data_IF_168373588575
#
_entry.id   IF_168373588575
#
_cell.length_a   1.000
_cell.length_b   1.000
_cell.length_c   1.000
_cell.angle_alpha   90.00
_cell.angle_beta   90.00
_cell.angle_gamma   90.00
#
_symmetry.space_group_name_H-M   'P 1'
#
loop_
_entity.id
_entity.type
_entity.pdbx_description
1 polymer ?
#
# COMPACT_ATOMS: atom_id res chain seq x y z
N UNK A 1 49.03 -32.84 4.82
CA UNK A 1 48.52 -31.35 3.77
C UNK A 1 48.10 -31.76 2.77
N UNK A 2 46.62 -31.68 2.89
CA UNK A 2 45.60 -31.80 2.38
C UNK A 2 44.83 -30.57 1.85
N UNK A 3 44.81 -29.95 1.67
CA UNK A 3 43.67 -28.35 1.34
C UNK A 3 43.34 -28.84 0.14
N UNK A 4 42.51 -29.21 -0.29
CA UNK A 4 41.31 -28.72 -1.60
C UNK A 4 40.25 -29.75 -1.65
N UNK A 5 39.00 -29.37 -1.68
CA UNK A 5 38.06 -29.41 -2.71
C UNK A 5 36.62 -29.20 -1.86
N UNK A 6 36.24 -28.20 -0.78
CA UNK A 6 35.61 -28.24 -0.03
C UNK A 6 34.68 -26.69 -0.08
N UNK A 7 35.65 -26.24 -1.59
CA UNK A 7 35.18 -25.22 -1.78
C UNK A 7 33.85 -25.02 -3.17
N UNK A 8 33.87 -25.82 -4.34
CA UNK A 8 33.29 -26.17 -5.71
C UNK A 8 31.90 -26.24 -5.21
N UNK A 9 31.74 -27.24 -3.80
CA UNK A 9 30.27 -27.53 -3.32
C UNK A 9 29.24 -26.58 -2.36
N UNK A 10 29.92 -25.39 -1.79
CA UNK A 10 29.57 -24.34 -1.21
C UNK A 10 28.42 -23.32 -1.97
N UNK A 11 29.30 -22.66 -3.39
CA UNK A 11 28.59 -22.06 -4.30
C UNK A 11 27.16 -22.12 -4.92
N UNK A 12 26.95 -23.05 -5.18
CA UNK A 12 25.34 -24.10 -6.02
C UNK A 12 24.32 -23.78 -4.33
N UNK A 13 24.56 -24.33 -3.40
CA UNK A 13 23.63 -24.30 -2.33
C UNK A 13 23.48 -22.98 -1.98
N UNK A 14 24.64 -22.34 -1.50
CA UNK A 14 24.25 -20.76 -0.87
C UNK A 14 23.67 -19.89 -2.26
N UNK A 15 23.64 -20.05 -3.71
CA UNK A 15 23.09 -19.61 -4.50
C UNK A 15 20.87 -19.58 -4.21
N UNK A 16 20.68 -21.16 -3.91
CA UNK A 16 19.48 -22.19 -4.08
C UNK A 16 19.03 -21.57 -2.56
N UNK A 17 19.30 -21.11 -1.64
CA UNK A 17 18.92 -20.96 -0.34
C UNK A 17 18.76 -18.92 -0.38
N UNK A 18 19.61 -18.43 -1.00
CA UNK A 18 19.43 -16.71 -1.44
C UNK A 18 18.11 -16.53 -2.28
N UNK A 19 17.51 -17.93 -3.34
CA UNK A 19 16.46 -17.50 -4.14
C UNK A 19 15.22 -17.84 -3.51
N UNK A 20 15.50 -19.17 -2.49
CA UNK A 20 14.98 -19.78 -1.43
C UNK A 20 14.32 -18.54 -0.53
N UNK A 21 15.17 -17.36 0.40
CA UNK A 21 14.99 -16.56 1.28
C UNK A 21 14.12 -15.07 0.29
N UNK A 22 14.64 -15.43 -0.77
CA UNK A 22 13.74 -14.12 -1.62
C UNK A 22 12.35 -14.65 -2.13
N UNK A 23 11.91 -15.32 -2.41
CA UNK A 23 10.76 -16.35 -2.54
C UNK A 23 10.06 -15.90 -1.16
N UNK A 24 10.76 -16.42 -0.25
CA UNK A 24 9.99 -16.58 0.98
C UNK A 24 9.32 -14.71 1.38
N UNK A 25 10.74 -14.17 1.26
CA UNK A 25 10.44 -12.78 1.23
C UNK A 25 9.16 -11.97 0.54
N UNK A 26 9.42 -12.37 -1.05
CA UNK A 26 8.12 -11.79 -1.65
C UNK A 26 6.79 -12.15 -1.51
N UNK A 27 6.78 -13.21 -0.80
CA UNK A 27 5.44 -13.83 -0.64
C UNK A 27 4.86 -12.87 0.55
N UNK A 28 5.46 -13.22 1.74
CA UNK A 28 5.06 -12.40 2.81
C UNK A 28 4.94 -10.78 2.31
N UNK A 29 5.66 -9.79 1.50
CA UNK A 29 5.61 -8.85 0.85
C UNK A 29 3.82 -8.69 0.49
N UNK A 30 3.73 -9.25 -0.35
CA UNK A 30 2.32 -10.12 -0.88
C UNK A 30 1.34 -10.05 0.29
N UNK A 31 1.39 -10.89 1.39
CA UNK A 31 0.42 -10.54 1.99
C UNK A 31 0.38 -9.45 3.14
N UNK A 32 1.96 -8.90 3.13
CA UNK A 32 1.96 -7.52 3.74
C UNK A 32 0.79 -6.87 3.27
N UNK A 33 1.36 -6.16 1.74
CA UNK A 33 0.23 -5.59 0.92
C UNK A 33 -1.24 -5.80 1.00
N UNK A 34 -1.66 -7.25 0.76
CA UNK A 34 -3.20 -7.41 0.80
C UNK A 34 -3.76 -6.98 2.42
N UNK A 35 -2.57 -7.03 3.51
CA UNK A 35 -3.57 -6.50 4.88
C UNK A 35 -3.14 -5.24 5.14
N UNK A 36 -2.71 -4.25 4.14
CA UNK A 36 -2.62 -3.14 4.05
C UNK A 36 -1.42 -2.57 5.02
N UNK A 37 -0.04 -3.27 5.56
CA UNK A 37 0.73 -3.59 6.44
C UNK A 37 1.80 -2.98 5.48
N UNK A 38 1.69 -1.22 4.53
CA UNK A 38 2.78 -0.91 4.00
C UNK A 38 4.08 -0.72 4.31
N UNK A 39 4.10 -0.12 5.57
CA UNK A 39 5.41 -0.19 6.64
C UNK A 39 6.26 -1.37 6.60
N UNK A 40 5.48 -2.55 7.03
CA UNK A 40 6.49 -3.75 6.73
C UNK A 40 6.60 -4.07 5.49
N UNK A 41 6.02 -3.77 4.39
CA UNK A 41 6.61 -4.00 3.28
C UNK A 41 7.93 -3.33 2.67
N UNK A 42 8.04 -1.86 3.25
CA UNK A 42 9.07 -1.21 2.88
C UNK A 42 10.60 -1.66 3.88
N UNK A 43 10.37 -2.65 4.56
CA UNK A 43 11.47 -3.03 5.77
C UNK A 43 11.95 -4.13 4.88
N UNK A 44 10.65 -5.21 4.18
CA UNK A 44 11.19 -6.53 3.98
C UNK A 44 11.54 -6.07 2.28
N UNK A 45 11.85 -4.90 2.12
CA UNK A 45 11.75 -4.41 0.43
C UNK A 45 13.52 -4.10 0.42
N UNK A 46 14.24 -3.38 1.24
CA UNK A 46 15.40 -3.20 1.91
C UNK A 46 16.01 -4.54 1.73
N UNK A 47 15.43 -5.56 2.41
CA UNK A 47 16.08 -7.13 2.83
C UNK A 47 15.82 -7.80 1.39
N UNK A 48 15.01 -7.73 1.29
CA UNK A 48 15.31 -8.06 -0.37
C UNK A 48 16.00 -7.75 -1.74
N UNK A 49 15.94 -6.50 -1.70
CA UNK A 49 17.45 -5.86 -2.38
C UNK A 49 18.89 -6.22 -1.88
N UNK A 50 18.89 -6.55 -1.04
CA UNK A 50 20.24 -7.15 -0.65
C UNK A 50 20.63 -8.09 -1.11
N UNK A 51 18.97 -9.32 -1.21
CA UNK A 51 19.44 -10.38 -1.53
C UNK A 51 19.87 -10.58 -3.10
N UNK A 52 18.67 -9.56 -3.71
CA UNK A 52 18.99 -9.56 -5.45
C UNK A 52 20.24 -9.15 -5.49
N UNK A 53 21.01 -8.34 -4.96
CA UNK A 53 22.10 -7.92 -5.31
C UNK A 53 22.99 -8.94 -4.66
N UNK A 54 22.72 -9.95 -3.55
CA UNK A 54 23.85 -11.05 -3.50
C UNK A 54 23.73 -11.75 -4.55
N UNK A 55 22.71 -12.55 -5.19
CA UNK A 55 22.32 -13.33 -6.40
C UNK A 55 22.91 -13.25 -7.38
N UNK A 56 22.71 -11.56 -7.93
CA UNK A 56 23.49 -11.04 -8.90
C UNK A 56 25.09 -11.46 -8.56
N UNK A 57 25.24 -10.86 -7.74
CA UNK A 57 26.78 -11.23 -7.30
C UNK A 57 27.76 -12.65 -7.88
N UNK A 58 26.70 -13.68 -6.88
CA UNK A 58 26.97 -15.01 -6.84
C UNK A 58 26.74 -15.40 -8.43
N UNK A 59 25.86 -15.36 -9.28
CA UNK A 59 25.36 -15.59 -10.72
C UNK A 59 26.57 -15.27 -11.41
N UNK A 60 27.58 -14.21 -11.24
CA UNK A 60 28.71 -14.09 -11.86
C UNK A 60 29.89 -15.29 -11.40
N UNK A 61 29.54 -16.01 -10.33
CA UNK A 61 30.73 -16.60 -9.92
C UNK A 61 30.13 -18.01 -10.19
N UNK A 62 28.80 -18.81 -9.91
CA UNK A 62 28.66 -20.08 -9.77
C UNK A 62 27.22 -20.42 -10.89
N UNK A 63 27.25 -20.26 -11.72
CA UNK A 63 26.57 -20.11 -12.93
C UNK A 63 25.17 -19.62 -12.83
N UNK A 64 24.74 -19.14 -14.01
CA UNK A 64 22.83 -19.25 -14.64
C UNK A 64 21.55 -19.83 -13.77
N UNK A 65 20.64 -18.98 -13.27
CA UNK A 65 19.21 -19.42 -13.34
C UNK A 65 19.06 -20.42 -13.61
N UNK A 66 17.93 -21.96 -13.15
CA UNK A 66 17.36 -22.26 -14.01
C UNK A 66 16.21 -21.19 -14.85
N UNK A 67 15.53 -21.64 -15.56
CA UNK A 67 14.26 -21.09 -16.35
C UNK A 67 13.18 -21.15 -15.51
N UNK A 68 13.00 -22.32 -14.84
CA UNK A 68 12.13 -22.48 -13.65
C UNK A 68 12.04 -21.56 -12.49
N UNK A 69 13.32 -21.44 -11.91
CA UNK A 69 13.46 -20.55 -10.70
C UNK A 69 13.31 -18.64 -11.58
N UNK A 70 13.77 -18.52 -12.49
CA UNK A 70 13.13 -17.12 -12.78
C UNK A 70 11.93 -16.64 -13.51
N UNK A 71 11.30 -17.98 -13.92
CA UNK A 71 9.74 -17.74 -14.24
C UNK A 71 9.20 -17.67 -12.59
N UNK A 72 9.56 -18.28 -11.84
CA UNK A 72 8.91 -18.46 -10.44
C UNK A 72 8.85 -16.86 -9.78
N UNK A 73 9.89 -16.46 -10.24
CA UNK A 73 10.20 -15.05 -8.83
C UNK A 73 9.38 -14.00 -10.23
N UNK A 74 9.58 -14.08 -11.53
CA UNK A 74 9.27 -13.19 -12.46
C UNK A 74 7.46 -13.30 -12.02
N UNK A 75 6.96 -14.14 -11.74
CA UNK A 75 5.42 -14.19 -11.20
C UNK A 75 5.25 -13.51 -10.24
N UNK A 76 6.02 -13.69 -8.80
CA UNK A 76 5.98 -12.96 -7.86
C UNK A 76 6.12 -11.76 -7.44
N UNK A 77 7.01 -11.38 -8.21
CA UNK A 77 6.43 -10.03 -8.32
C UNK A 77 6.11 -8.97 -9.17
N UNK A 78 5.45 -9.90 -10.34
CA UNK A 78 3.96 -9.20 -11.31
C UNK A 78 3.05 -9.52 -10.45
N UNK A 79 2.95 -10.59 -9.24
CA UNK A 79 1.73 -10.76 -8.25
C UNK A 79 1.85 -9.48 -7.46
N UNK A 80 3.15 -9.16 -6.96
CA UNK A 80 3.61 -8.26 -5.50
C UNK A 80 3.06 -6.62 -6.06
N UNK A 81 3.35 -6.47 -7.33
CA UNK A 81 2.80 -5.22 -8.53
C UNK A 81 1.84 -5.00 -8.42
N UNK A 82 1.10 -6.06 -8.83
CA UNK A 82 -0.32 -6.12 -8.82
C UNK A 82 -1.16 -6.11 -7.68
N UNK A 83 -1.04 -6.91 -6.23
CA UNK A 83 -1.17 -6.35 -5.40
C UNK A 83 -0.99 -4.52 -4.50
N UNK A 84 -0.21 -4.25 -5.27
CA UNK A 84 0.36 -2.38 -4.64
C UNK A 84 -0.84 -1.59 -5.74
N UNK A 85 -0.91 -2.24 -6.79
CA UNK A 85 -1.72 -1.32 -7.72
C UNK A 85 -3.42 -1.17 -7.03
N UNK A 86 -3.45 -1.97 -6.93
CA UNK A 86 -4.97 -2.21 -6.03
C UNK A 86 -5.10 -1.95 -4.62
N UNK A 87 -4.10 -1.46 -3.97
CA UNK A 87 -4.18 -1.37 -2.57
C UNK A 87 -3.81 0.23 -2.58
N UNK A 88 -2.69 1.06 -3.51
CA UNK A 88 -3.25 2.24 -4.32
C UNK A 88 -4.56 2.36 -4.60
N UNK A 89 -5.44 1.77 -5.18
CA UNK A 89 -6.54 2.16 -5.79
C UNK A 89 -7.70 2.45 -4.80
N UNK A 90 -7.81 1.16 -3.74
CA UNK A 90 -8.39 1.48 -1.94
C UNK A 90 -8.15 2.79 -1.46
N UNK A 91 -6.83 3.05 -0.95
CA UNK A 91 -6.66 3.75 -0.98
C UNK A 91 -6.88 5.36 -1.25
N UNK A 92 -7.01 5.45 -2.31
CA UNK A 92 -7.37 6.91 -3.20
C UNK A 92 -9.04 6.93 -3.34
N UNK A 93 -9.82 5.76 -3.27
CA UNK A 93 -11.35 5.28 -2.71
C UNK A 93 -11.62 6.11 -2.05
N UNK A 94 -11.14 5.66 -0.36
CA UNK A 94 -11.08 5.94 0.70
C UNK A 94 -10.69 7.75 0.80
N UNK A 95 -9.81 8.25 0.55
CA UNK A 95 -9.47 9.34 0.70
C UNK A 95 -10.75 10.62 -0.60
N UNK A 96 -11.22 9.45 -1.35
CA UNK A 96 -12.40 10.48 -2.15
C UNK A 96 -13.59 10.40 -0.99
N UNK A 97 -13.96 9.29 -0.39
CA UNK A 97 -14.81 9.51 0.42
C UNK A 97 -14.54 10.49 1.39
N UNK A 98 -13.25 10.39 2.18
CA UNK A 98 -13.11 11.36 3.30
C UNK A 98 -13.64 13.09 2.52
N UNK A 99 -13.19 13.24 1.65
CA UNK A 99 -13.37 14.59 0.91
C UNK A 99 -14.69 14.41 0.63
N UNK A 100 -15.81 13.48 0.30
CA UNK A 100 -17.03 14.15 -0.03
C UNK A 100 -17.56 14.10 1.61
N UNK A 101 -17.35 13.03 2.67
CA UNK A 101 -17.50 13.61 3.91
C UNK A 101 -17.26 15.13 4.33
N UNK A 102 -16.59 15.14 4.49
CA UNK A 102 -15.62 16.88 5.02
C UNK A 102 -16.70 17.82 3.93
N UNK A 103 -16.93 17.51 2.43
CA UNK A 103 -17.85 18.97 2.43
C UNK A 103 -19.17 18.76 2.74
N UNK A 104 -19.79 17.42 3.15
CA UNK A 104 -20.97 17.62 3.44
C UNK A 104 -21.09 18.05 4.65
N UNK A 105 -20.15 18.01 5.58
CA UNK A 105 -20.10 18.53 6.97
C UNK A 105 -20.44 20.08 7.05
N UNK A 106 -19.06 20.26 6.05
CA UNK A 106 -19.27 21.81 6.26
C UNK A 106 -20.37 22.50 5.10
N UNK A 107 -21.44 21.59 4.62
CA UNK A 107 -22.45 22.60 4.00
C UNK A 107 -23.58 22.74 4.50
N UNK A 108 -23.78 21.73 6.02
CA UNK A 108 -24.62 21.40 7.08
C UNK A 108 -24.11 22.30 8.22
N UNK A 109 -22.81 22.47 8.42
CA UNK A 109 -22.31 23.48 9.23
C UNK A 109 -22.39 24.98 8.87
N UNK A 110 -22.71 24.88 7.52
CA UNK A 110 -22.84 26.59 6.72
C UNK A 110 -24.20 26.61 7.32
N UNK A 111 -25.20 25.65 6.22
CA UNK A 111 -26.81 26.05 6.90
C UNK A 111 -27.62 26.13 8.07
N UNK A 112 -26.91 25.49 9.02
CA UNK A 112 -27.05 25.90 10.09
C UNK A 112 -26.75 26.97 10.65
N UNK A 113 -26.17 28.00 10.39
CA UNK A 113 -25.53 29.23 10.43
C UNK A 113 -26.59 30.46 9.63
N UNK A 114 -26.66 30.46 8.61
CA UNK A 114 -27.58 30.93 7.79
C UNK A 114 -29.00 30.47 7.72
N UNK A 115 -29.61 29.90 8.89
CA UNK A 115 -31.00 29.82 9.30
C UNK A 115 -31.24 29.81 10.37
N UNK A 116 -30.71 30.88 11.18
CA UNK A 116 -31.38 31.71 11.94
C UNK A 116 -32.48 32.78 11.52
N UNK A 117 -33.93 32.80 11.70
CA UNK A 117 -34.97 33.65 11.29
C UNK A 117 -34.32 34.78 12.39
N UNK A 118 -33.69 36.14 12.13
CA UNK A 118 -34.00 36.82 12.73
C UNK A 118 -35.20 37.04 13.30
N UNK A 119 -35.94 37.09 14.49
CA UNK A 119 -36.95 37.57 14.74
C UNK A 119 -37.03 38.82 14.53
N UNK A 120 -37.92 39.03 13.20
CA UNK A 120 -39.00 40.17 12.76
C UNK A 120 -39.81 40.25 13.58
N UNK A 121 -39.24 41.75 14.58
CA UNK A 121 -40.17 42.09 15.49
C UNK A 121 -41.66 41.89 15.31
N UNK A 122 -42.52 41.51 16.10
CA UNK A 122 -43.94 40.96 16.45
C UNK A 122 -43.98 42.42 17.06
N UNK A 123 -44.34 43.55 16.17
CA UNK A 123 -44.39 44.85 16.35
C UNK A 123 -45.78 45.50 15.56
N UNK A 124 -46.95 45.30 16.33
CA UNK A 124 -47.86 46.86 16.03
C UNK A 124 -48.27 47.12 15.05
N UNK A 125 -49.74 46.60 14.70
CA UNK A 125 -50.61 47.40 14.49
C UNK A 125 -51.90 46.59 14.25
N UNK A 126 -52.87 46.39 15.68
CA UNK A 126 -54.28 46.91 15.64
C UNK A 126 -55.13 48.20 15.36
N UNK A 127 -55.36 47.91 14.22
CA UNK A 127 -56.71 49.34 13.74
C UNK A 127 -57.77 48.17 13.20
N UNK A 128 -58.63 47.79 14.41
CA UNK A 128 -60.33 48.00 14.22
C UNK A 128 -60.60 49.20 13.75
N UNK A 129 -61.69 49.08 12.22
CA UNK A 129 -62.36 50.47 12.58
C UNK A 129 -63.91 49.91 12.37
N UNK A 130 -64.52 50.16 13.38
CA UNK A 130 -66.14 49.98 13.23
C UNK A 130 -66.47 51.55 11.79
N UNK A 131 -66.93 51.38 11.45
CA UNK A 131 -68.53 52.59 10.88
C UNK A 131 -69.37 51.91 10.41
N UNK A 132 -70.59 52.92 11.00
CA UNK A 132 -71.61 52.54 11.34
C UNK A 132 -72.81 52.64 10.16
#
# INVERSE_FOLDING_TARGET
>A
MSISDDHTKRAPDRMAERLEELSRLLRQQIDDVREGQLDRVERLAARAETLVAGVIHDRQRAGTLTESQRAHLARLYEELALALRAERGDVQAKLRQLRQVKRAIVAYGRKARTGSPSPATFGDRARIKVAK
#
